data_IF_125490130638
#
_entry.id   IF_125490130638
#
_cell.length_a   1.000
_cell.length_b   1.000
_cell.length_c   1.000
_cell.angle_alpha   90.00
_cell.angle_beta   90.00
_cell.angle_gamma   90.00
#
_symmetry.space_group_name_H-M   'P 1'
#
loop_
_entity.id
_entity.type
_entity.pdbx_description
1 polymer ?
#
# COMPACT_ATOMS: atom_id res chain seq x y z
N UNK A 1 -1.43 -11.65 -3.57
CA UNK A 1 -2.05 -10.56 -4.46
C UNK A 1 -2.17 -9.97 -2.54
N UNK A 2 -1.67 -10.34 -1.36
CA UNK A 2 -2.08 -8.94 -0.49
C UNK A 2 -0.57 -8.87 0.20
N UNK A 3 -0.08 -9.18 0.51
CA UNK A 3 1.37 -8.71 1.05
C UNK A 3 2.04 -7.36 0.06
N UNK A 4 2.15 -6.82 0.50
CA UNK A 4 2.32 -5.18 -0.29
C UNK A 4 3.70 -5.62 -1.21
N UNK A 5 3.93 -4.80 -2.15
CA UNK A 5 5.20 -4.47 -3.08
C UNK A 5 5.78 -3.47 -2.79
N UNK A 6 7.20 -3.11 -2.45
CA UNK A 6 7.87 -1.86 -2.66
C UNK A 6 8.38 -1.87 -3.70
N UNK A 7 8.30 -0.93 -4.02
CA UNK A 7 9.05 -0.47 -5.29
C UNK A 7 9.63 1.13 -4.97
N UNK A 8 11.40 1.10 -5.33
CA UNK A 8 11.55 2.77 -5.14
C UNK A 8 11.64 3.42 -6.65
N UNK A 9 10.91 4.66 -6.13
CA UNK A 9 10.67 5.77 -7.37
C UNK A 9 11.51 6.87 -7.21
N UNK A 10 11.57 7.80 -8.10
CA UNK A 10 12.17 9.11 -8.15
C UNK A 10 11.89 9.64 -6.89
N UNK A 11 12.25 10.52 -5.74
CA UNK A 11 11.72 10.96 -4.72
C UNK A 11 10.61 10.26 -4.00
N UNK A 12 11.26 8.50 -3.68
CA UNK A 12 9.86 8.10 -2.87
C UNK A 12 9.85 6.46 -3.19
N UNK A 13 9.11 6.00 -2.78
CA UNK A 13 8.43 4.57 -2.72
C UNK A 13 6.92 4.75 -3.33
N UNK A 14 6.51 3.46 -4.45
CA UNK A 14 5.43 2.83 -5.45
C UNK A 14 5.18 2.02 -3.79
N UNK A 15 3.88 2.15 -3.36
CA UNK A 15 3.70 0.51 -2.85
C UNK A 15 2.63 -0.44 -3.56
N UNK A 16 2.40 -1.14 -3.82
CA UNK A 16 1.51 -2.31 -4.93
C UNK A 16 1.08 -3.34 -3.60
N UNK A 17 -0.22 -3.62 -3.98
CA UNK A 17 -0.98 -4.66 -2.97
C UNK A 17 -1.35 -5.75 -4.07
N UNK A 18 -0.15 -6.89 -4.11
CA UNK A 18 -0.01 -7.66 -4.28
C UNK A 18 1.28 -7.98 -5.64
N UNK A 19 2.02 -9.09 -5.61
CA UNK A 19 2.32 -9.21 -6.76
C UNK A 19 1.66 -9.64 -7.49
N UNK A 20 0.20 -9.83 -7.79
CA UNK A 20 -0.89 -9.78 -8.95
C UNK A 20 -1.83 -8.60 -7.84
N UNK A 21 -2.23 -7.83 -8.62
CA UNK A 21 -3.17 -6.37 -8.79
C UNK A 21 -4.30 -7.65 -7.67
N UNK A 22 -4.60 -6.84 -6.41
CA UNK A 22 -5.54 -7.11 -5.56
C UNK A 22 -6.74 -6.50 -6.13
N UNK A 23 -8.13 -6.87 -6.33
CA UNK A 23 -9.06 -6.55 -6.66
C UNK A 23 -9.26 -5.09 -6.41
N UNK A 24 -10.15 -4.24 -6.68
CA UNK A 24 -10.77 -2.75 -6.28
C UNK A 24 -12.28 -2.90 -6.35
N UNK A 25 -12.73 -3.12 -6.22
CA UNK A 25 -14.32 -3.92 -6.19
C UNK A 25 -15.30 -3.14 -4.94
N UNK A 26 -16.55 -2.77 -5.22
CA UNK A 26 -17.19 -1.91 -4.34
C UNK A 26 -17.22 -2.98 -2.67
N UNK A 27 -17.29 -4.41 -2.96
CA UNK A 27 -16.93 -5.19 -2.03
C UNK A 27 -15.77 -5.79 -1.66
N UNK A 28 -15.14 -5.71 -2.66
CA UNK A 28 -13.65 -6.35 -2.32
C UNK A 28 -13.02 -5.38 -2.90
N UNK A 29 -11.85 -4.65 -2.04
CA UNK A 29 -10.99 -3.39 -2.16
C UNK A 29 -10.06 -3.32 -1.05
N UNK A 30 -9.04 -2.61 -1.48
CA UNK A 30 -7.70 -2.47 0.02
C UNK A 30 -8.68 -0.78 0.11
N UNK A 31 -8.99 -0.89 1.50
CA UNK A 31 -9.34 0.56 2.22
C UNK A 31 -8.33 1.64 2.20
N UNK A 32 -6.80 1.18 2.12
CA UNK A 32 -6.03 2.29 2.47
C UNK A 32 -4.05 1.37 2.40
N UNK A 33 -2.96 2.05 1.78
CA UNK A 33 -2.01 1.63 2.04
C UNK A 33 -0.93 2.65 3.06
N UNK A 34 -0.49 2.44 3.19
CA UNK A 34 0.25 2.92 4.41
C UNK A 34 2.20 2.47 4.62
N UNK A 35 2.93 3.60 4.53
CA UNK A 35 4.01 2.92 4.93
C UNK A 35 4.66 3.54 6.35
N UNK A 36 5.83 3.23 6.81
CA UNK A 36 6.23 3.19 8.10
C UNK A 36 7.57 3.67 8.12
N UNK A 37 8.15 4.66 8.39
CA UNK A 37 10.06 5.42 8.27
C UNK A 37 10.08 5.92 9.67
N UNK A 38 11.04 5.84 9.87
CA UNK A 38 11.71 6.56 11.29
C UNK A 38 10.33 6.78 12.16
N UNK A 39 9.65 5.67 12.73
CA UNK A 39 8.61 6.05 13.99
C UNK A 39 7.30 7.16 13.27
N UNK A 40 7.48 7.38 11.77
CA UNK A 40 5.93 7.67 11.58
C UNK A 40 5.35 6.82 10.64
N UNK A 41 4.23 7.33 10.59
CA UNK A 41 3.03 6.22 9.11
C UNK A 41 2.19 7.39 8.64
N UNK A 42 2.79 6.96 6.91
CA UNK A 42 2.01 8.17 6.12
C UNK A 42 0.75 6.73 5.55
N UNK A 43 -0.35 7.50 5.31
CA UNK A 43 -1.68 6.40 4.59
C UNK A 43 -2.11 7.40 3.83
N UNK A 44 -1.93 6.27 2.89
CA UNK A 44 -3.00 6.73 1.55
C UNK A 44 -4.21 5.90 1.44
N UNK A 45 -5.85 6.58 1.67
CA UNK A 45 -6.70 5.45 1.29
C UNK A 45 -6.86 5.88 0.04
N UNK A 46 -7.52 4.49 -0.39
CA UNK A 46 -8.21 4.10 -1.61
C UNK A 46 -9.36 3.92 -1.62
N UNK A 47 -10.18 4.13 -2.94
CA UNK A 47 -11.79 4.02 -3.12
C UNK A 47 -11.96 2.37 -4.28
N UNK A 48 -12.59 2.18 -4.16
CA UNK A 48 -13.02 1.02 -5.33
C UNK A 48 -13.11 1.81 -6.66
N UNK A 49 -12.62 0.95 -7.77
CA UNK A 49 -12.24 1.37 -9.10
C UNK A 49 -11.10 2.23 -9.00
N UNK A 50 -10.07 1.92 -8.29
CA UNK A 50 -8.69 2.79 -8.25
C UNK A 50 -8.12 1.64 -8.34
N UNK A 51 -6.21 2.02 -8.86
CA UNK A 51 -5.88 0.79 -8.58
C UNK A 51 -4.91 0.74 -7.14
N UNK A 52 -4.72 -0.82 -7.18
CA UNK A 52 -4.30 -0.75 -5.75
C UNK A 52 -2.72 -0.42 -5.40
N UNK A 53 -2.73 0.80 -5.24
CA UNK A 53 -0.96 1.13 -5.25
C UNK A 53 -1.28 2.47 -4.82
N UNK A 54 0.19 3.12 -4.12
CA UNK A 54 -0.17 4.69 -3.27
C UNK A 54 1.61 4.70 -3.71
N UNK A 55 1.48 6.13 -3.84
CA UNK A 55 2.80 7.00 -3.98
C UNK A 55 3.32 7.35 -3.32
N UNK A 56 4.41 7.30 -1.97
CA UNK A 56 4.84 7.88 -1.01
C UNK A 56 6.17 8.71 -1.33
N UNK A 57 5.84 9.97 -0.85
CA UNK A 57 7.46 10.39 -0.93
C UNK A 57 7.71 10.46 0.52
N UNK A 58 9.42 9.80 0.34
CA UNK A 58 10.49 9.73 1.68
C UNK A 58 11.85 9.50 1.37
N UNK A 59 12.63 10.07 1.73
CA UNK A 59 14.15 9.88 1.76
C UNK A 59 14.44 8.54 2.34
N UNK A 60 13.29 8.14 3.34
CA UNK A 60 14.02 7.20 4.31
C UNK A 60 14.81 5.07 3.51
N UNK A 61 15.53 5.51 4.18
CA UNK A 61 16.21 3.91 3.30
C UNK A 61 15.32 2.75 3.58
N UNK A 62 15.05 2.47 5.18
CA UNK A 62 14.39 1.45 5.28
C UNK A 62 12.31 1.74 4.97
N UNK A 63 11.80 0.94 4.27
CA UNK A 63 10.34 1.08 4.48
C UNK A 63 9.29 0.03 4.83
N UNK A 64 9.10 0.19 5.60
CA UNK A 64 7.64 -1.02 6.04
C UNK A 64 6.50 -0.70 5.27
N UNK A 65 5.89 -1.54 4.65
CA UNK A 65 4.49 -0.98 4.06
C UNK A 65 3.55 -2.29 4.64
N UNK A 66 2.27 -1.44 4.55
CA UNK A 66 1.01 -2.21 5.34
C UNK A 66 -0.16 -1.77 4.40
N UNK A 67 -1.10 -2.73 4.29
CA UNK A 67 -2.18 -2.63 3.31
C UNK A 67 -3.66 -3.38 4.35
N UNK A 68 -4.85 -2.82 3.72
CA UNK A 68 -5.76 -3.25 5.06
C UNK A 68 -6.85 -3.61 3.97
N UNK A 69 -7.10 -4.81 3.26
CA UNK A 69 -8.67 -5.08 2.33
C UNK A 69 -9.69 -4.88 3.86
N UNK A 70 -10.90 -4.97 3.27
CA UNK A 70 -11.90 -4.77 3.65
C UNK A 70 -12.38 -6.25 4.04
N UNK A 71 -12.35 -7.10 3.65
CA UNK A 71 -12.33 -8.36 3.59
C UNK A 71 -11.21 -9.42 3.81
N UNK A 72 -10.04 -9.25 4.03
CA UNK A 72 -8.98 -9.87 4.13
C UNK A 72 -8.07 -9.51 5.94
N UNK A 73 -8.30 -8.55 6.01
CA UNK A 73 -7.65 -7.37 7.22
C UNK A 73 -6.37 -7.04 6.27
N UNK A 74 -5.38 -6.93 7.85
CA UNK A 74 -4.21 -6.42 7.22
C UNK A 74 -2.78 -7.27 7.27
N UNK A 75 -2.19 -6.44 6.24
CA UNK A 75 -0.87 -7.19 5.82
C UNK A 75 0.16 -6.43 5.57
N UNK A 76 1.25 -6.97 5.57
CA UNK A 76 2.68 -6.23 5.93
C UNK A 76 3.50 -7.00 4.86
N UNK A 77 4.34 -5.65 4.54
CA UNK A 77 5.36 -6.45 3.50
C UNK A 77 6.84 -5.51 3.42
#
# INVERSE_FOLDING_TARGET
KHVPVIEKVEGGVKVKVGDVPHPMEEKHYIEWVEIITHGQADRQFLNPGEAPEAVFKTDAQKVTAREYCNLHGLWKG
#
